data_IF_783681982403
#
_entry.id   IF_783681982403
#
_cell.length_a   1.000
_cell.length_b   1.000
_cell.length_c   1.000
_cell.angle_alpha   90.00
_cell.angle_beta   90.00
_cell.angle_gamma   90.00
#
_symmetry.space_group_name_H-M   'P 1'
#
loop_
_entity.id
_entity.type
_entity.pdbx_description
1 polymer ?
#
# COMPACT_ATOMS: atom_id res chain seq x y z
N UNK A 1 -9.69 5.67 17.98
CA UNK A 1 -8.50 5.53 17.72
C UNK A 1 -8.19 6.27 16.28
N UNK A 2 -6.67 6.98 16.03
CA UNK A 2 -6.60 8.23 15.03
C UNK A 2 -6.77 7.92 13.75
N UNK A 3 -7.41 8.34 13.00
CA UNK A 3 -6.94 7.99 11.37
C UNK A 3 -6.14 9.32 11.04
N UNK A 4 -5.44 9.50 9.94
CA UNK A 4 -4.69 10.56 9.57
C UNK A 4 -5.58 11.81 9.03
N UNK A 5 -4.87 12.68 9.27
CA UNK A 5 -5.36 13.42 8.15
C UNK A 5 -4.51 13.97 7.03
N UNK A 6 -5.97 12.99 6.30
CA UNK A 6 -5.31 12.57 4.55
C UNK A 6 -6.60 13.57 3.96
N UNK A 7 -6.18 14.00 2.54
CA UNK A 7 -7.59 13.87 1.35
C UNK A 7 -9.26 13.23 1.37
N UNK A 8 -8.25 12.00 1.45
CA UNK A 8 -9.54 11.26 2.13
C UNK A 8 -10.15 11.17 2.64
N UNK A 9 -9.82 11.48 3.79
CA UNK A 9 -10.39 11.41 5.27
C UNK A 9 -11.25 12.35 5.64
N UNK A 10 -10.48 13.83 4.93
CA UNK A 10 -11.19 14.74 5.40
C UNK A 10 -12.28 15.03 4.49
N UNK A 11 -12.63 14.59 2.87
CA UNK A 11 -13.38 14.51 2.51
C UNK A 11 -14.39 13.21 2.52
N UNK A 12 -14.14 11.77 3.47
CA UNK A 12 -15.15 11.28 3.92
C UNK A 12 -15.83 11.76 4.92
N UNK A 13 -15.32 12.98 5.83
CA UNK A 13 -15.75 13.68 7.17
C UNK A 13 -16.94 14.56 6.58
N UNK A 14 -16.90 15.20 5.17
CA UNK A 14 -17.21 16.47 4.38
C UNK A 14 -18.61 16.04 4.44
N UNK A 15 -19.76 17.08 4.82
CA UNK A 15 -20.91 16.59 3.98
C UNK A 15 -21.27 17.02 2.83
N UNK A 16 -22.74 16.20 3.19
CA UNK A 16 -23.08 15.53 1.87
C UNK A 16 -23.62 16.78 0.87
N UNK A 17 -24.03 17.76 1.24
CA UNK A 17 -24.32 19.08 0.43
C UNK A 17 -22.75 19.17 -0.42
N UNK A 18 -21.98 19.46 0.23
CA UNK A 18 -20.23 19.74 -0.13
C UNK A 18 -20.09 18.69 -1.55
N UNK A 19 -19.91 17.03 -1.24
CA UNK A 19 -19.97 16.14 -1.99
C UNK A 19 -20.60 16.03 -3.11
N UNK A 20 -22.00 16.72 -3.23
CA UNK A 20 -22.79 17.45 -4.45
C UNK A 20 -22.23 18.04 -5.50
N UNK A 21 -21.93 19.44 -4.29
CA UNK A 21 -21.63 20.26 -5.51
C UNK A 21 -20.62 20.26 -6.20
N UNK A 22 -19.15 19.66 -5.00
CA UNK A 22 -18.07 19.22 -5.82
C UNK A 22 -18.09 18.11 -6.66
N UNK A 23 -18.80 17.01 -6.42
CA UNK A 23 -18.75 16.08 -7.40
C UNK A 23 -19.86 16.40 -9.14
N UNK A 24 -20.54 17.16 -8.81
CA UNK A 24 -20.95 18.13 -10.16
C UNK A 24 -19.89 18.60 -10.82
N UNK A 25 -19.45 19.25 -10.06
CA UNK A 25 -18.41 20.31 -10.66
C UNK A 25 -17.31 19.83 -11.63
N UNK A 26 -16.75 18.29 -11.10
CA UNK A 26 -15.63 17.21 -11.05
C UNK A 26 -16.00 16.03 -12.60
N UNK A 27 -17.53 16.08 -12.68
CA UNK A 27 -17.91 15.42 -13.40
C UNK A 27 -17.29 15.97 -15.26
N UNK A 28 -17.15 17.16 -15.05
CA UNK A 28 -16.77 17.82 -16.77
C UNK A 28 -15.00 17.42 -16.54
N UNK A 29 -14.38 17.01 -15.56
CA UNK A 29 -12.70 16.97 -15.08
C UNK A 29 -12.62 15.80 -15.83
N UNK A 30 -11.48 15.27 -16.64
CA UNK A 30 -11.03 14.20 -16.94
C UNK A 30 -10.77 12.97 -15.69
N UNK A 31 -11.26 11.81 -15.80
CA UNK A 31 -10.94 11.00 -14.09
C UNK A 31 -9.57 10.84 -14.04
N UNK A 32 -8.92 10.92 -14.94
CA UNK A 32 -7.09 10.91 -14.57
C UNK A 32 -6.63 11.98 -13.68
N UNK A 33 -7.08 13.02 -14.10
CA UNK A 33 -6.48 14.62 -13.54
C UNK A 33 -7.35 14.58 -12.18
N UNK A 34 -8.88 13.84 -11.99
CA UNK A 34 -9.51 13.70 -10.47
C UNK A 34 -8.76 12.75 -9.67
N UNK A 35 -8.24 11.36 -10.18
CA UNK A 35 -7.25 10.88 -9.74
C UNK A 35 -5.82 11.20 -9.16
N UNK A 36 -5.34 12.10 -9.93
CA UNK A 36 -4.21 12.68 -9.49
C UNK A 36 -3.13 12.35 -9.97
N UNK A 37 -2.07 13.01 -9.64
CA UNK A 37 -0.70 12.92 -10.41
C UNK A 37 -0.16 11.70 -10.48
N UNK A 38 0.29 11.35 -9.16
CA UNK A 38 0.66 10.12 -8.30
C UNK A 38 0.25 8.81 -8.99
N UNK A 39 -1.39 8.86 -9.13
CA UNK A 39 -1.90 7.79 -9.94
C UNK A 39 -1.09 7.47 -11.28
N UNK A 40 -1.53 9.09 -12.24
CA UNK A 40 -1.15 9.05 -13.84
C UNK A 40 0.49 8.46 -13.86
N UNK A 41 1.25 9.02 -12.97
CA UNK A 41 2.76 8.61 -12.70
C UNK A 41 3.22 6.90 -12.90
N UNK A 42 2.23 6.46 -11.45
CA UNK A 42 2.36 5.03 -11.21
C UNK A 42 1.70 4.35 -12.41
N UNK A 43 0.98 4.30 -12.43
CA UNK A 43 -0.20 4.00 -13.94
C UNK A 43 0.60 3.39 -15.30
N UNK A 44 0.94 4.95 -15.64
CA UNK A 44 2.07 4.79 -16.79
C UNK A 44 3.16 3.53 -16.80
N UNK A 45 3.97 3.98 -15.19
CA UNK A 45 5.08 3.24 -15.20
C UNK A 45 4.33 1.89 -15.31
N UNK A 46 3.99 1.62 -14.49
CA UNK A 46 3.15 -0.06 -14.35
C UNK A 46 2.99 -0.76 -16.04
N UNK A 47 2.47 0.57 -16.67
CA UNK A 47 1.59 0.04 -17.86
C UNK A 47 3.33 -0.52 -18.73
N UNK A 48 4.18 0.33 -18.62
CA UNK A 48 5.58 0.49 -19.58
C UNK A 48 6.32 -0.92 -18.98
N UNK A 49 6.13 -1.15 -17.63
CA UNK A 49 6.87 -2.02 -16.89
C UNK A 49 6.05 -3.46 -17.31
N UNK A 50 5.02 -3.71 -18.04
CA UNK A 50 4.56 -4.95 -18.33
C UNK A 50 5.44 -5.28 -19.56
N UNK A 51 6.15 -4.61 -20.31
CA UNK A 51 6.55 -5.05 -21.71
C UNK A 51 8.15 -4.92 -21.41
N UNK A 52 8.93 -5.44 -20.01
CA UNK A 52 9.97 -5.10 -19.57
C UNK A 52 10.73 -6.62 -19.76
N UNK A 53 12.09 -6.76 -20.59
CA UNK A 53 12.67 -7.96 -20.61
C UNK A 53 12.38 -8.48 -19.15
N UNK A 54 12.62 -9.68 -19.13
CA UNK A 54 13.32 -10.46 -17.52
C UNK A 54 14.23 -9.85 -16.80
N UNK A 55 15.10 -9.68 -17.52
CA UNK A 55 16.37 -8.93 -17.11
C UNK A 55 16.47 -7.84 -16.44
N UNK A 56 15.31 -6.96 -16.83
CA UNK A 56 15.61 -5.63 -16.66
C UNK A 56 13.91 -5.63 -14.86
N UNK A 57 13.28 -6.66 -15.19
CA UNK A 57 12.67 -7.20 -13.99
C UNK A 57 13.12 -7.49 -13.07
N UNK A 58 14.36 -8.41 -13.08
CA UNK A 58 15.23 -9.04 -12.10
C UNK A 58 15.79 -7.44 -11.48
N UNK A 59 16.66 -6.82 -12.96
CA UNK A 59 17.13 -5.76 -11.82
C UNK A 59 16.23 -4.73 -10.62
N UNK A 60 15.26 -4.55 -11.23
CA UNK A 60 14.52 -3.45 -10.90
C UNK A 60 13.85 -3.89 -9.36
N UNK A 61 13.49 -5.51 -9.30
CA UNK A 61 12.93 -5.78 -8.27
C UNK A 61 14.13 -6.09 -7.07
N UNK A 62 15.55 -6.70 -7.43
CA UNK A 62 16.94 -6.49 -6.51
C UNK A 62 16.98 -4.96 -6.29
N UNK A 63 16.35 -3.77 -7.16
CA UNK A 63 16.73 -2.44 -6.54
C UNK A 63 15.92 -2.24 -5.23
N UNK A 64 14.49 -2.50 -5.67
CA UNK A 64 13.31 -2.40 -4.67
C UNK A 64 13.53 -2.94 -3.76
N UNK A 65 14.13 -4.48 -3.49
CA UNK A 65 14.22 -4.97 -2.24
C UNK A 65 15.63 -4.54 -1.67
N UNK A 66 16.09 -4.58 -2.06
CA UNK A 66 17.19 -3.28 -1.61
C UNK A 66 17.18 -2.42 -0.95
N UNK A 67 16.28 -1.70 -1.07
CA UNK A 67 15.62 0.03 -0.89
C UNK A 67 14.41 -0.75 0.63
N UNK A 68 13.91 -1.42 0.32
CA UNK A 68 12.83 -2.02 1.68
C UNK A 68 13.30 -2.51 2.63
N UNK A 69 14.24 -3.66 2.39
CA UNK A 69 15.17 -4.33 3.24
C UNK A 69 16.39 -4.01 4.36
N UNK A 70 16.96 -2.41 3.69
CA UNK A 70 17.78 -1.11 3.71
C UNK A 70 17.34 -0.95 5.05
N UNK A 71 15.42 0.03 4.73
CA UNK A 71 14.63 0.95 5.52
C UNK A 71 14.73 -0.40 6.72
N UNK A 72 13.95 -1.29 6.17
CA UNK A 72 13.90 -2.19 7.67
C UNK A 72 14.75 -2.42 8.43
N UNK A 73 16.08 -2.60 7.95
CA UNK A 73 17.01 -2.71 9.28
C UNK A 73 17.54 -1.44 9.91
N UNK A 74 17.56 -0.28 8.81
CA UNK A 74 18.10 0.60 9.45
C UNK A 74 16.69 1.70 10.18
N UNK A 75 15.71 1.37 10.42
CA UNK A 75 14.60 1.93 11.26
C UNK A 75 13.82 1.32 11.92
N UNK A 76 14.15 -0.15 12.24
CA UNK A 76 13.44 -1.13 12.63
C UNK A 76 13.79 -1.63 13.67
N UNK A 77 13.49 -2.40 14.96
CA UNK A 77 14.44 -3.44 15.87
C UNK A 77 14.09 -4.61 15.51
N UNK A 78 12.80 -4.71 15.15
CA UNK A 78 12.75 -6.05 15.03
C UNK A 78 13.51 -6.60 13.46
N UNK A 79 13.27 -6.03 12.61
CA UNK A 79 14.38 -6.50 11.39
C UNK A 79 15.53 -6.17 11.47
N UNK A 80 16.66 -5.33 12.20
CA UNK A 80 17.34 -5.78 12.62
C UNK A 80 17.92 -6.62 13.62
N UNK A 81 17.49 -6.91 14.23
CA UNK A 81 17.35 -8.29 14.97
C UNK A 81 17.48 -9.12 14.14
N UNK A 82 16.39 -9.50 13.38
CA UNK A 82 15.95 -10.80 12.45
C UNK A 82 17.17 -11.04 11.41
N UNK A 83 17.38 -9.84 10.90
CA UNK A 83 18.76 -9.79 9.83
C UNK A 83 19.37 -9.81 10.44
N UNK A 84 20.28 -9.82 12.08
CA UNK A 84 21.77 -9.83 12.69
C UNK A 84 21.61 -11.36 12.52
N UNK A 85 20.41 -12.07 13.32
CA UNK A 85 20.36 -13.51 13.88
C UNK A 85 20.50 -14.72 12.57
N UNK A 86 20.02 -14.00 11.06
CA UNK A 86 20.02 -15.16 10.35
C UNK A 86 21.27 -14.33 9.85
N UNK A 87 22.31 -13.66 9.73
CA UNK A 87 23.45 -13.27 9.24
C UNK A 87 23.16 -12.94 7.82
N UNK A 88 22.41 -12.18 7.99
CA UNK A 88 21.66 -11.09 6.60
C UNK A 88 21.92 -9.63 6.68
N UNK A 89 22.92 -9.23 5.20
CA UNK A 89 23.01 -7.96 5.15
C UNK A 89 22.49 -7.47 4.02
N UNK A 90 21.82 -6.29 4.24
CA UNK A 90 20.37 -5.95 3.35
C UNK A 90 20.89 -5.20 1.75
N UNK A 91 22.41 -4.53 2.53
CA UNK A 91 23.21 -3.68 1.73
C UNK A 91 23.86 -5.12 0.48
N UNK A 92 24.63 -5.75 0.73
CA UNK A 92 24.60 -7.15 0.03
C UNK A 92 23.92 -8.38 -0.99
N UNK A 93 22.43 -7.66 -0.70
CA UNK A 93 21.56 -8.40 -1.42
C UNK A 93 22.01 -8.67 -3.01
N UNK A 94 21.80 -9.32 -3.75
CA UNK A 94 22.39 -9.87 -5.18
C UNK A 94 21.37 -10.29 -5.82
N UNK A 95 20.48 -11.30 -5.71
CA UNK A 95 19.04 -11.50 -6.10
C UNK A 95 17.88 -11.52 -4.71
N UNK A 96 17.08 -11.97 -5.97
CA UNK A 96 15.94 -12.23 -4.73
C UNK A 96 15.76 -13.57 -4.28
N UNK A 97 16.48 -14.75 -4.67
CA UNK A 97 16.99 -15.48 -3.65
C UNK A 97 17.40 -16.07 -2.23
N UNK A 98 18.45 -14.87 -2.17
CA UNK A 98 18.59 -14.60 -1.08
C UNK A 98 18.20 -14.15 0.12
N UNK A 99 16.73 -13.87 -0.10
CA UNK A 99 15.64 -13.44 0.81
C UNK A 99 15.38 -15.16 1.31
N UNK A 100 15.72 -15.85 0.91
CA UNK A 100 15.52 -17.19 1.68
C UNK A 100 16.13 -17.87 3.18
N UNK A 101 16.92 -16.76 3.11
CA UNK A 101 17.60 -17.25 4.26
C UNK A 101 17.10 -15.83 5.53
N UNK A 102 15.77 -15.69 5.53
CA UNK A 102 14.89 -15.08 6.58
C UNK A 102 14.10 -16.10 6.72
N UNK A 103 13.78 -15.52 7.59
CA UNK A 103 12.33 -16.40 8.11
C UNK A 103 11.27 -15.44 7.79
N UNK A 104 9.98 -16.13 7.63
CA UNK A 104 8.66 -15.98 7.16
C UNK A 104 7.86 -14.65 8.32
N UNK A 105 7.46 -14.08 7.93
CA UNK A 105 6.34 -12.90 8.86
C UNK A 105 5.00 -13.81 8.93
N UNK A 106 4.71 -14.52 9.83
CA UNK A 106 3.11 -14.81 10.35
C UNK A 106 2.16 -13.64 10.76
N UNK A 107 0.69 -13.94 11.09
CA UNK A 107 -0.20 -13.04 12.04
C UNK A 107 0.42 -12.95 13.11
N UNK A 108 0.79 -13.99 14.10
CA UNK A 108 1.18 -14.27 15.66
C UNK A 108 2.31 -12.72 15.17
N UNK A 109 3.43 -13.05 15.08
CA UNK A 109 4.55 -12.33 14.57
C UNK A 109 4.33 -10.79 14.50
N UNK A 110 3.22 -10.45 13.72
CA UNK A 110 2.92 -9.21 13.59
C UNK A 110 2.79 -9.18 14.65
N UNK A 111 1.35 -9.61 15.46
CA UNK A 111 0.28 -9.12 16.33
C UNK A 111 1.84 -8.88 17.49
N UNK A 112 2.55 -9.76 17.95
CA UNK A 112 3.62 -9.64 19.02
C UNK A 112 4.65 -8.28 18.58
N UNK A 113 5.07 -8.32 17.45
CA UNK A 113 6.16 -7.66 17.18
C UNK A 113 5.74 -6.40 16.24
N UNK A 114 4.59 -5.96 16.51
CA UNK A 114 3.64 -4.78 15.91
C UNK A 114 4.55 -2.93 16.06
N UNK A 115 4.75 -2.90 17.09
CA UNK A 115 5.22 -1.59 17.57
C UNK A 115 6.52 -1.36 17.19
N UNK A 116 7.72 -2.85 17.11
CA UNK A 116 8.83 -3.38 16.60
C UNK A 116 9.17 -3.06 15.03
N UNK A 117 8.68 -3.24 14.50
CA UNK A 117 8.43 -3.65 12.98
C UNK A 117 8.26 -1.89 12.44
N UNK A 118 7.42 -1.20 13.25
CA UNK A 118 7.14 0.42 12.68
C UNK A 118 8.66 1.48 12.33
N UNK A 119 8.74 1.71 10.97
CA UNK A 119 9.50 2.51 10.40
C UNK A 119 9.62 3.97 11.28
N UNK A 120 8.30 4.65 11.51
CA UNK A 120 8.10 5.86 12.37
C UNK A 120 6.81 5.04 13.03
N UNK A 121 6.53 6.88 14.10
CA UNK A 121 5.67 6.42 15.23
C UNK A 121 3.87 6.16 14.65
N UNK A 122 3.56 5.07 14.96
CA UNK A 122 1.97 5.15 14.83
C UNK A 122 1.27 6.36 14.90
N UNK A 123 1.42 7.34 15.84
CA UNK A 123 0.73 8.67 15.70
C UNK A 123 1.32 9.32 14.76
N UNK A 124 2.30 9.60 13.64
CA UNK A 124 2.22 10.44 13.05
C UNK A 124 1.85 10.49 11.97
N UNK A 125 1.64 11.80 11.53
CA UNK A 125 1.17 12.28 10.56
C UNK A 125 1.26 12.13 8.93
N UNK A 126 -0.02 11.53 8.69
CA UNK A 126 0.11 10.25 7.06
C UNK A 126 -0.07 8.74 7.27
N UNK A 127 -0.34 8.48 8.92
CA UNK A 127 -0.03 6.60 9.60
C UNK A 127 -1.80 6.51 9.93
N UNK A 128 -2.27 6.03 9.00
CA UNK A 128 -3.65 5.10 9.20
C UNK A 128 -3.47 3.97 10.18
N UNK A 129 -4.09 3.76 10.93
CA UNK A 129 -4.44 2.64 11.80
C UNK A 129 -5.49 1.49 11.03
N UNK A 130 -5.36 0.65 10.78
CA UNK A 130 -6.83 -0.37 9.91
C UNK A 130 -6.51 -1.91 11.07
N UNK A 131 -7.67 -2.50 10.61
CA UNK A 131 -7.77 -3.79 11.14
C UNK A 131 -8.32 -4.67 10.00
N UNK A 132 -7.91 -5.61 9.94
CA UNK A 132 -8.64 -7.00 8.59
C UNK A 132 -9.75 -7.12 9.38
N UNK A 133 -11.33 -7.34 8.50
CA UNK A 133 -12.10 -8.06 8.84
C UNK A 133 -11.72 -9.20 8.86
N UNK A 134 -12.25 -10.43 9.63
CA UNK A 134 -11.68 -11.77 9.77
C UNK A 134 -12.93 -12.51 10.45
N UNK A 135 -13.30 -13.10 9.42
CA UNK A 135 -14.14 -14.76 10.42
C UNK A 135 -14.02 -15.69 11.20
N UNK A 136 -12.82 -15.34 11.49
CA UNK A 136 -12.04 -15.97 12.90
C UNK A 136 -12.10 -15.27 14.45
N UNK A 137 -13.12 -14.40 14.20
CA UNK A 137 -12.66 -13.70 15.78
C UNK A 137 -12.66 -12.21 15.90
N UNK A 138 -11.05 -12.74 15.94
CA UNK A 138 -9.75 -11.73 16.17
C UNK A 138 -9.91 -11.12 14.91
N UNK A 139 -10.07 -9.70 14.76
CA UNK A 139 -9.09 -8.45 13.74
C UNK A 139 -7.26 -8.79 13.80
N UNK A 140 -6.86 -8.18 12.89
CA UNK A 140 -5.45 -8.10 12.73
C UNK A 140 -5.42 -6.48 12.82
N UNK A 141 -4.75 -5.82 13.69
CA UNK A 141 -4.22 -4.94 13.61
C UNK A 141 -2.66 -4.29 12.86
N UNK A 142 -2.84 -3.14 12.33
CA UNK A 142 -2.04 -3.01 11.44
C UNK A 142 -1.38 -1.59 11.01
N UNK A 143 -0.70 -0.70 10.50
CA UNK A 143 -0.66 0.71 10.66
C UNK A 143 -0.30 0.99 9.22
N UNK A 144 -0.68 1.73 8.35
CA UNK A 144 -0.50 1.98 6.78
C UNK A 144 -0.58 3.54 6.30
N UNK A 145 0.55 3.68 5.30
CA UNK A 145 0.57 5.26 4.80
C UNK A 145 -1.09 5.42 4.27
N UNK A 146 -1.54 6.72 5.08
CA UNK A 146 -2.38 7.81 3.75
C UNK A 146 -2.50 7.57 3.33
N UNK A 147 -1.85 7.86 2.20
CA UNK A 147 -0.86 8.61 1.16
C UNK A 147 -1.06 7.31 -0.32
N UNK A 148 -1.60 6.03 -0.09
CA UNK A 148 -1.12 5.20 -0.82
C UNK A 148 -2.33 4.74 -1.70
N UNK A 149 -3.10 5.19 -1.57
CA UNK A 149 -4.43 4.63 -2.47
C UNK A 149 -4.49 4.98 -3.71
N UNK A 150 -3.87 6.27 -4.23
CA UNK A 150 -3.70 6.55 -5.50
C UNK A 150 -2.25 5.35 -6.12
N UNK A 151 -1.16 4.97 -5.45
CA UNK A 151 -0.76 3.97 -5.84
C UNK A 151 -1.43 2.58 -6.03
N UNK A 152 -2.00 2.49 -4.93
CA UNK A 152 -2.61 0.50 -5.05
C UNK A 152 -3.86 0.55 -6.24
N UNK A 153 -4.09 1.88 -6.59
CA UNK A 153 -5.85 2.21 -7.48
C UNK A 153 -5.03 2.01 -8.73
N UNK A 154 -3.83 2.69 -8.78
CA UNK A 154 -2.80 2.13 -9.93
C UNK A 154 -2.58 1.12 -10.65
N UNK A 155 -2.11 0.34 -9.25
CA UNK A 155 -2.17 -1.04 -9.36
C UNK A 155 -3.28 -1.92 -10.21
N UNK A 156 -4.12 -1.65 -9.46
CA UNK A 156 -5.47 -2.30 -9.41
C UNK A 156 -6.20 -2.08 -11.17
N UNK A 157 -5.88 -0.64 -11.43
CA UNK A 157 -6.40 -0.36 -12.64
C UNK A 157 -5.68 -0.67 -13.77
N UNK A 158 -4.22 -1.00 -13.52
CA UNK A 158 -3.49 -1.26 -14.36
C UNK A 158 -3.40 -2.87 -14.50
N UNK A 159 -4.25 -3.99 -14.01
CA UNK A 159 -4.33 -5.27 -13.76
C UNK A 159 -5.78 -5.14 -14.66
N UNK A 160 -6.70 -5.01 -14.32
CA UNK A 160 -7.95 -4.45 -15.08
C UNK A 160 -8.02 -4.59 -16.43
N UNK A 161 -6.98 -3.36 -16.92
CA UNK A 161 -7.07 -2.55 -18.26
C UNK A 161 -6.71 -4.41 -19.04
N UNK A 162 -5.99 -5.37 -18.69
CA UNK A 162 -5.45 -6.31 -19.21
C UNK A 162 -6.81 -7.51 -20.01
N UNK A 163 -7.78 -7.35 -19.32
CA UNK A 163 -9.40 -7.60 -19.23
C UNK A 163 -10.00 -6.69 -19.77
N UNK A 164 -9.84 -5.88 -20.41
CA UNK A 164 -10.48 -4.78 -21.02
C UNK A 164 -11.18 -3.56 -20.51
N UNK A 165 -10.86 -3.43 -19.25
CA UNK A 165 -11.24 -2.20 -17.99
C UNK A 165 -10.51 -0.77 -18.67
N UNK A 166 -11.29 0.02 -18.79
CA UNK A 166 -11.29 1.13 -18.77
C UNK A 166 -11.29 2.43 -17.43
N UNK A 167 -10.56 3.17 -17.31
CA UNK A 167 -11.11 4.16 -16.46
C UNK A 167 -12.43 5.00 -16.91
N UNK A 168 -13.11 5.07 -16.08
CA UNK A 168 -14.48 5.49 -16.64
C UNK A 168 -15.50 4.45 -16.77
N UNK A 169 -15.16 3.20 -17.15
CA UNK A 169 -16.18 2.19 -17.18
C UNK A 169 -17.21 1.85 -15.54
N UNK A 170 -18.24 1.44 -16.18
CA UNK A 170 -19.05 1.66 -14.76
C UNK A 170 -18.48 -0.33 -13.89
N UNK A 171 -18.60 0.56 -12.55
CA UNK A 171 -17.71 -0.03 -11.58
C UNK A 171 -18.87 -0.33 -10.45
N UNK A 172 -19.25 -1.94 -10.31
CA UNK A 172 -19.60 -2.36 -9.11
C UNK A 172 -18.83 -3.22 -8.09
N UNK A 173 -19.02 -2.58 -7.09
CA UNK A 173 -18.32 -3.15 -5.71
C UNK A 173 -18.82 -3.78 -4.74
N UNK A 174 -19.38 -4.65 -4.87
CA UNK A 174 -19.92 -5.21 -3.52
C UNK A 174 -18.97 -5.59 -2.06
N UNK A 175 -19.40 -5.14 -1.06
CA UNK A 175 -18.68 -5.34 0.13
C UNK A 175 -19.29 -5.32 1.40
N UNK A 176 -19.08 -6.30 2.20
CA UNK A 176 -19.79 -6.13 3.53
C UNK A 176 -18.86 -4.93 4.30
N UNK A 177 -20.26 -4.55 5.05
CA UNK A 177 -20.29 -3.50 6.38
C UNK A 177 -20.28 -4.06 7.70
N UNK A 178 -19.71 -3.97 8.43
CA UNK A 178 -19.99 -3.94 9.83
C UNK A 178 -20.62 -3.25 10.03
N UNK A 179 -22.31 -3.66 10.22
CA UNK A 179 -23.41 -2.96 11.27
C UNK A 179 -23.41 -3.03 12.70
N UNK A 180 -23.13 -1.96 13.13
CA UNK A 180 -23.04 -1.85 15.01
C UNK A 180 -24.95 -2.00 15.38
N UNK A 181 -25.14 -3.03 15.92
CA UNK A 181 -26.61 -2.76 16.38
C UNK A 181 -26.20 -1.50 17.70
#
# INVERSE_FOLDING_TARGET
>A
MKRAWSRKNLWERSPRWLKRVVGAGLGAVPLSWILGRRFRERYRFVMSAQRWSPGRVRAYQVEQLKRILTLAYERTSYYRRTFDEAGFDPHGLREPEDLRRLPTIDRTTLTEHLGDMLTCDAGSPGVDYVTTGGTSGSPLAFYIGAGRSSLEYAHLTAAWSRVGFSPGDTLAVFRGRIVSE
#
